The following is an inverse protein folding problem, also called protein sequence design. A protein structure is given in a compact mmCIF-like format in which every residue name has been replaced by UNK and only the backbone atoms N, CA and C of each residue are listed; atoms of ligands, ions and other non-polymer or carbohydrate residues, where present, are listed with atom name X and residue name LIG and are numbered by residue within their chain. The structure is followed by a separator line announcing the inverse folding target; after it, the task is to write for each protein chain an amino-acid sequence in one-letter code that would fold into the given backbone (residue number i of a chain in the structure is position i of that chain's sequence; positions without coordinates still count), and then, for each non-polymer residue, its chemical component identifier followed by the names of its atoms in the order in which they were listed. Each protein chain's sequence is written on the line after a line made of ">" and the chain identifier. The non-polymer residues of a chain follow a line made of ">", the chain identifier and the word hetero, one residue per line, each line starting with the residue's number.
data_IF_127555354636
#
_entry.id   IF_127555354636
#
_cell.length_a   1.000
_cell.length_b   1.000
_cell.length_c   1.000
_cell.angle_alpha   90.00
_cell.angle_beta   90.00
_cell.angle_gamma   90.00
#
_symmetry.space_group_name_H-M   'P 1'
#
loop_
_entity.id
_entity.type
_entity.pdbx_description
1 polymer ?
#
# COMPACT_ATOMS: atom_id res chain seq x y z
N UNK A 1 3.25 -7.01 -4.59
CA UNK A 1 4.24 -6.48 -3.50
C UNK A 1 3.43 -6.67 -2.23
N UNK A 2 3.84 -7.07 -0.77
CA UNK A 2 3.19 -6.91 0.68
C UNK A 2 2.59 -5.48 0.78
N UNK A 3 1.33 -6.12 1.26
CA UNK A 3 0.56 -4.83 1.97
C UNK A 3 0.99 -3.79 2.54
N UNK A 4 1.64 -3.81 3.38
CA UNK A 4 2.54 -2.99 4.16
C UNK A 4 3.90 -2.23 2.96
N UNK A 5 3.67 -2.49 2.22
CA UNK A 5 5.07 -1.84 1.02
C UNK A 5 4.04 -1.01 0.19
N UNK A 6 3.26 -1.56 0.14
CA UNK A 6 1.64 -0.60 -0.46
C UNK A 6 1.67 0.26 0.22
N UNK A 7 1.45 -0.03 1.28
CA UNK A 7 1.05 1.47 2.28
C UNK A 7 2.12 2.54 2.29
N UNK A 8 3.10 1.81 2.62
CA UNK A 8 4.63 2.98 2.81
C UNK A 8 4.74 3.86 1.37
N UNK A 9 4.63 2.93 0.09
CA UNK A 9 5.25 3.46 -0.97
C UNK A 9 3.68 4.49 -1.46
N UNK A 10 2.66 4.36 -1.06
CA UNK A 10 1.30 5.26 -1.52
C UNK A 10 1.63 6.42 -0.81
N UNK A 11 2.24 6.34 0.76
CA UNK A 11 2.43 7.55 1.64
C UNK A 11 3.31 8.26 1.40
N UNK A 12 4.18 7.54 0.41
CA UNK A 12 5.47 8.25 0.02
C UNK A 12 4.83 9.13 -1.18
N UNK A 13 4.18 8.34 -2.12
CA UNK A 13 3.77 9.18 -3.18
C UNK A 13 2.48 11.00 -2.75
N UNK A 14 1.89 9.88 -1.54
CA UNK A 14 0.89 10.94 -0.84
C UNK A 14 1.77 12.40 -0.55
N UNK A 15 2.72 12.18 0.22
CA UNK A 15 3.82 12.95 0.81
C UNK A 15 4.26 13.75 -0.41
N UNK A 16 4.39 13.28 -1.62
CA UNK A 16 5.27 14.31 -2.69
C UNK A 16 4.16 15.03 -3.23
N UNK A 17 2.85 14.28 -3.30
CA UNK A 17 1.82 15.09 -4.33
C UNK A 17 1.41 16.02 -3.69
N UNK A 18 1.56 16.54 -2.12
CA UNK A 18 1.04 17.45 -1.62
C UNK A 18 -0.25 17.99 -1.43
N UNK A 19 -1.09 17.40 -2.23
CA UNK A 19 -2.58 17.40 -2.34
C UNK A 19 -3.47 16.23 -2.12
N UNK A 20 -4.67 16.23 -1.43
CA UNK A 20 -5.42 15.15 -1.58
C UNK A 20 -6.10 14.36 -2.43
N UNK A 21 -6.52 15.29 -4.11
CA UNK A 21 -6.95 14.69 -4.63
C UNK A 21 -5.54 14.04 -5.46
N UNK A 22 -4.65 14.60 -5.89
CA UNK A 22 -3.66 13.84 -6.50
C UNK A 22 -3.15 12.60 -5.54
N UNK A 23 -3.44 12.59 -4.37
CA UNK A 23 -2.76 11.59 -3.49
C UNK A 23 -3.48 10.00 -3.81
N UNK A 24 -4.99 10.46 -3.93
CA UNK A 24 -5.49 9.57 -3.96
C UNK A 24 -5.43 8.70 -5.53
N UNK A 25 -5.48 9.83 -6.87
CA UNK A 25 -5.24 9.47 -7.78
C UNK A 25 -3.94 8.62 -8.18
N UNK A 26 -2.57 8.95 -7.49
CA UNK A 26 -1.90 8.39 -7.87
C UNK A 26 -1.55 7.16 -6.96
N UNK A 27 -2.17 6.70 -5.82
CA UNK A 27 -1.93 5.50 -5.12
C UNK A 27 -2.61 4.49 -5.73
N UNK A 28 -3.27 4.35 -6.20
CA UNK A 28 -4.05 3.08 -7.13
C UNK A 28 -2.82 2.93 -7.99
N UNK A 29 -2.25 3.86 -9.01
CA UNK A 29 -1.32 3.21 -10.11
C UNK A 29 -0.05 2.85 -9.39
N UNK A 30 0.55 3.40 -8.36
CA UNK A 30 1.60 3.49 -7.21
C UNK A 30 1.39 2.16 -6.96
N UNK A 31 0.11 1.70 -6.54
CA UNK A 31 0.27 -0.04 -6.38
C UNK A 31 -0.05 -1.20 -7.59
N UNK A 32 -0.28 -0.48 -8.57
CA UNK A 32 0.03 -1.37 -9.72
C UNK A 32 1.56 -1.53 -10.58
N UNK A 33 2.23 -0.44 -10.08
CA UNK A 33 3.43 -0.44 -10.28
C UNK A 33 4.43 -1.25 -9.52
N UNK A 34 3.85 -1.66 -7.97
CA UNK A 34 4.56 -1.98 -6.99
C UNK A 34 4.43 -3.64 -7.42
N UNK A 35 3.45 -3.94 -7.60
CA UNK A 35 2.84 -5.19 -8.54
C UNK A 35 3.82 -5.85 -8.89
N UNK A 36 4.43 -5.02 -10.23
CA UNK A 36 4.82 -5.77 -11.45
C UNK A 36 6.79 -5.55 -11.08
N UNK A 37 6.97 -5.25 -9.81
CA UNK A 37 8.34 -5.82 -9.38
C UNK A 37 7.97 -7.60 -8.70
N UNK A 38 9.00 -7.97 -9.08
CA UNK A 38 9.27 -9.80 -8.76
C UNK A 38 9.41 -9.48 -7.09
N UNK A 39 8.77 -10.11 -6.44
CA UNK A 39 8.70 -10.24 -5.03
C UNK A 39 7.84 -11.54 -4.46
N UNK A 40 8.16 -11.66 -3.47
CA UNK A 40 7.69 -12.47 -2.69
C UNK A 40 6.11 -12.17 -1.71
N UNK A 41 5.47 -12.77 -1.72
CA UNK A 41 4.48 -12.73 -0.54
C UNK A 41 4.84 -13.16 0.68
N UNK A 42 3.96 -12.77 1.72
CA UNK A 42 4.33 -12.91 3.26
C UNK A 42 3.37 -14.22 3.08
N UNK A 43 3.98 -15.82 3.71
CA UNK A 43 2.72 -16.93 4.03
C UNK A 43 1.95 -16.57 4.47
N UNK A 44 2.32 -16.29 6.08
CA UNK A 44 0.62 -15.01 7.24
C UNK A 44 0.02 -14.64 6.49
N UNK A 45 -1.18 -14.72 5.65
CA UNK A 45 -2.33 -13.33 5.19
C UNK A 45 -2.43 -12.75 6.26
N UNK A 46 -2.90 -13.35 7.63
CA UNK A 46 -2.85 -11.86 8.53
C UNK A 46 -2.18 -11.34 9.15
N UNK A 47 -1.07 -11.89 9.20
CA UNK A 47 0.07 -10.32 9.25
C UNK A 47 0.37 -9.60 8.78
N UNK A 48 0.78 -10.17 7.62
CA UNK A 48 0.51 -9.33 5.73
C UNK A 48 -0.56 -8.14 6.30
N UNK A 49 -2.24 -8.69 6.42
CA UNK A 49 -3.02 -7.64 6.67
C UNK A 49 -2.59 -6.47 7.65
N UNK A 50 -2.59 -7.20 8.82
CA UNK A 50 -2.41 -6.65 10.38
C UNK A 50 -1.00 -5.45 10.21
N UNK A 51 0.38 -6.16 9.73
CA UNK A 51 1.14 -5.03 8.96
C UNK A 51 0.60 -3.97 8.69
N UNK A 52 -0.22 -3.76 7.27
CA UNK A 52 -0.09 -3.39 6.73
C UNK A 52 -1.65 -2.35 7.25
N UNK A 53 -2.32 -2.79 8.19
CA UNK A 53 -3.50 -1.81 8.72
C UNK A 53 -2.37 -0.96 9.83
N UNK A 54 -1.60 -1.41 10.86
CA UNK A 54 -0.97 -1.08 11.51
C UNK A 54 0.27 0.57 11.22
N UNK A 55 0.59 -0.06 9.94
CA UNK A 55 1.62 0.98 9.54
C UNK A 55 0.31 2.14 9.09
N UNK A 56 -0.86 2.18 8.60
CA UNK A 56 -1.99 2.75 7.80
C UNK A 56 -2.09 3.68 8.99
N UNK A 57 -2.78 3.04 10.29
CA UNK A 57 -3.19 3.35 11.70
C UNK A 57 -1.81 4.41 12.11
N UNK A 58 -0.71 4.00 12.22
CA UNK A 58 0.57 5.03 12.84
C UNK A 58 0.13 6.44 11.76
N UNK A 59 -0.18 6.48 10.41
CA UNK A 59 0.64 7.48 9.71
C UNK A 59 -0.99 8.24 9.77
N UNK A 60 -2.08 8.12 10.10
CA UNK A 60 -3.00 8.30 10.50
C UNK A 60 -3.27 8.95 11.38
N UNK A 61 -2.65 8.34 12.99
CA UNK A 61 -2.52 9.01 13.82
C UNK A 61 -1.78 10.17 13.90
N UNK A 62 -0.39 9.79 13.38
CA UNK A 62 0.52 11.67 13.46
C UNK A 62 0.27 12.35 12.60
N UNK A 63 -0.28 11.94 11.25
CA UNK A 63 -0.23 12.81 10.19
C UNK A 63 -1.81 13.29 9.83
N UNK A 64 -2.70 12.58 10.86
CA UNK A 64 -4.60 12.82 10.58
C UNK A 64 -4.80 12.05 9.20
N UNK A 65 -6.14 11.72 9.27
CA UNK A 65 -6.71 10.78 8.44
C UNK A 65 -6.76 11.14 7.13
N UNK A 66 -6.81 12.66 6.98
CA UNK A 66 -7.16 13.44 5.45
C UNK A 66 -5.83 14.40 5.39
N UNK A 67 -4.76 13.51 5.48
CA UNK A 67 -3.11 14.29 5.20
C UNK A 67 -3.26 13.03 3.60
N UNK A 68 -2.64 14.19 2.87
CA UNK A 68 -2.26 13.50 1.52
C UNK A 68 -1.29 12.33 1.52
N UNK A 69 -0.31 11.96 2.75
CA UNK A 69 0.26 10.67 2.88
C UNK A 69 -0.77 10.03 3.24
N UNK A 70 -1.72 10.17 4.26
CA UNK A 70 -2.51 8.97 4.88
C UNK A 70 -3.33 8.62 3.21
N UNK A 71 -3.73 9.76 2.83
CA UNK A 71 -4.43 9.04 1.85
C UNK A 71 -4.22 8.33 0.64
N UNK A 72 -2.85 8.69 0.23
CA UNK A 72 -2.02 8.17 -0.69
C UNK A 72 -1.85 6.31 -0.40
N UNK A 73 -1.27 6.25 1.16
CA UNK A 73 -1.67 4.92 1.46
C UNK A 73 -2.57 4.33 1.94
N UNK A 74 -3.94 4.48 2.11
CA UNK A 74 -5.25 4.06 2.03
C UNK A 74 -5.66 3.53 0.75
N UNK A 75 -5.23 4.95 -0.50
CA UNK A 75 -5.66 4.23 -2.23
C UNK A 75 -4.52 3.54 -2.43
N UNK A 76 -3.20 3.29 -2.53
CA UNK A 76 -2.34 2.32 -2.64
C UNK A 76 -2.67 0.94 -1.98
N UNK A 77 -3.32 0.90 -0.87
CA UNK A 77 -3.76 -0.53 0.02
C UNK A 77 -5.11 -0.94 -0.68
N UNK A 78 -6.04 0.13 -1.36
CA UNK A 78 -7.02 0.05 -1.58
C UNK A 78 -7.37 -1.58 -2.92
N UNK A 79 -6.28 -1.74 -3.59
CA UNK A 79 -7.11 -2.54 -4.76
C UNK A 79 -6.66 -4.08 -3.84
N UNK A 80 -6.21 -4.12 -2.37
CA UNK A 80 -5.84 -5.61 -2.00
C UNK A 80 -7.40 -5.60 -1.42
N UNK A 81 -8.24 -5.05 -1.21
CA UNK A 81 -9.22 -5.30 -0.24
C UNK A 81 -10.32 -6.48 -1.42
N UNK A 82 -9.89 -6.49 -2.33
CA UNK A 82 -10.20 -7.45 -2.93
C UNK A 82 -10.22 -8.87 -2.71
N UNK A 83 -9.25 -8.83 -2.09
CA UNK A 83 -8.49 -10.25 -1.61
C UNK A 83 -9.54 -11.06 -0.34
N UNK A 84 -9.85 -9.90 0.79
CA UNK A 84 -10.26 -10.10 1.60
C UNK A 84 -11.92 -9.84 1.77
N UNK A 85 -12.21 -8.92 0.55
CA UNK A 85 -13.81 -8.51 0.36
C UNK A 85 -14.42 -8.83 -0.66
N UNK A 86 -15.03 -9.85 -1.06
CA UNK A 86 -15.58 -10.47 -2.25
C UNK A 86 -16.51 -9.83 -2.85
N UNK A 87 -17.47 -8.90 -1.86
CA UNK A 87 -18.39 -7.83 -3.14
C UNK A 87 -17.81 -6.86 -3.42
N UNK A 88 -16.31 -6.68 -4.01
CA UNK A 88 -15.41 -5.54 -4.47
C UNK A 88 -14.89 -6.23 -5.70
N UNK A 89 -15.04 -7.63 -6.14
CA UNK A 89 -14.92 -8.15 -7.37
C UNK A 89 -16.11 -8.46 -8.55
N UNK A 90 -15.79 -7.30 -9.67
CA UNK A 90 -16.46 -7.24 -10.50
C UNK A 90 -16.89 -8.32 -11.17
N UNK A 91 -18.13 -8.92 -10.75
CA UNK A 91 -18.88 -10.56 -11.36
C UNK A 91 -18.11 -11.41 -10.73
N UNK A 92 -17.93 -11.26 -9.63
CA UNK A 92 -16.91 -12.44 -9.08
C UNK A 92 -15.14 -12.38 -9.33
N UNK A 93 -14.90 -11.43 -10.15
CA UNK A 93 -13.85 -11.69 -10.76
C UNK A 93 -12.93 -10.38 -9.86
N UNK A 94 -11.61 -10.50 -9.46
CA UNK A 94 -10.57 -9.22 -9.34
C UNK A 94 -10.73 -8.44 -10.33
N UNK A 95 -10.47 -7.21 -9.65
CA UNK A 95 -10.22 -6.07 -11.18
C UNK A 95 -8.98 -6.27 -11.12
N UNK A 96 -8.45 -5.55 -10.21
CA UNK A 96 -6.46 -5.62 -10.11
C UNK A 96 -5.70 -6.47 -10.05
N UNK A 97 -6.32 -7.55 -9.22
CA UNK A 97 -4.99 -8.73 -9.15
C UNK A 97 -5.86 -10.06 -10.09
N UNK A 98 -6.64 -9.61 -11.10
CA UNK A 98 -6.98 -10.68 -11.90
C UNK A 98 -6.46 -10.59 -13.54
N UNK A 99 -5.64 -9.79 -13.79
CA UNK A 99 -5.26 -9.79 -15.20
C UNK A 99 -3.81 -10.39 -15.10
N UNK A 100 -3.49 -11.54 -15.77
CA UNK A 100 -2.06 -11.37 -16.23
C UNK A 100 -1.06 -10.24 -16.12
N UNK A 101 0.19 -10.80 -15.80
CA UNK A 101 1.25 -10.10 -15.67
C UNK A 101 1.42 -8.80 -14.63
N UNK A 102 0.28 -8.59 -13.96
CA UNK A 102 -0.33 -7.49 -13.15
C UNK A 102 0.42 -7.74 -11.66
N UNK A 103 0.39 -9.04 -10.96
CA UNK A 103 1.45 -9.20 -9.82
C UNK A 103 2.49 -10.41 -10.49
N UNK A 104 3.87 -10.56 -9.81
CA UNK A 104 4.71 -10.94 -10.79
C UNK A 104 5.36 -11.40 -9.02
N UNK A 105 5.02 -12.57 -9.16
CA UNK A 105 6.10 -13.50 -7.95
C UNK A 105 7.24 -13.27 -8.70
N UNK A 106 8.60 -13.41 -7.49
CA UNK A 106 10.19 -13.29 -7.67
C UNK A 106 10.70 -13.26 -6.86
N UNK A 107 11.89 -12.89 -6.86
CA UNK A 107 13.59 -13.29 -6.03
C UNK A 107 13.02 -11.96 -5.27
N UNK A 108 12.31 -10.65 -4.64
CA UNK A 108 12.42 -9.26 -3.84
C UNK A 108 11.99 -10.25 -2.41
N UNK A 109 12.45 -10.47 -1.62
CA UNK A 109 11.97 -10.91 -0.37
C UNK A 109 11.51 -10.12 0.55
N UNK A 110 10.41 -10.97 1.05
CA UNK A 110 9.20 -10.47 2.00
C UNK A 110 9.71 -9.47 2.69
N UNK A 111 10.57 -10.33 3.57
CA UNK A 111 11.82 -9.52 4.97
C UNK A 111 12.43 -8.00 4.81
N UNK A 112 12.99 -7.84 3.85
CA UNK A 112 12.99 -6.74 2.89
C UNK A 112 12.45 -5.97 2.38
N UNK A 113 11.18 -6.36 2.07
CA UNK A 113 9.94 -5.01 1.87
C UNK A 113 9.59 -4.68 2.77
N UNK A 114 9.94 -5.88 4.23
CA UNK A 114 9.18 -5.22 5.44
C UNK A 114 9.99 -3.96 6.12
N UNK A 115 11.14 -4.27 5.99
CA UNK A 115 12.18 -3.48 6.65
C UNK A 115 12.09 -2.16 5.67
N UNK A 116 11.89 -2.34 4.22
CA UNK A 116 11.88 -0.92 3.36
C UNK A 116 10.46 -0.12 3.97
N UNK A 117 9.13 -0.92 4.21
CA UNK A 117 8.35 -0.37 4.51
C UNK A 117 8.45 0.14 5.83
N UNK A 118 8.87 -0.48 6.83
CA UNK A 118 9.55 0.26 8.55
C UNK A 118 10.11 1.62 8.06
N UNK A 119 11.41 1.69 7.12
CA UNK A 119 12.29 3.03 6.94
C UNK A 119 10.92 3.77 6.42
N UNK A 120 10.08 3.37 5.31
CA UNK A 120 9.59 4.49 4.40
C UNK A 120 8.78 5.38 5.58
N UNK A 121 7.75 4.08 6.85
CA UNK A 121 6.85 4.68 7.06
C UNK A 121 7.46 5.41 8.21
N UNK A 122 8.68 5.23 9.13
CA UNK A 122 9.84 5.40 9.97
C UNK A 122 10.01 6.88 9.49
N UNK A 123 10.41 7.44 8.32
CA UNK A 123 10.80 8.54 7.84
C UNK A 123 9.75 9.34 7.75
N UNK A 124 8.51 9.26 7.27
CA UNK A 124 7.17 10.14 7.04
C UNK A 124 6.66 10.59 8.75
N UNK A 125 6.77 9.44 9.71
CA UNK A 125 6.45 9.96 10.85
C UNK A 125 7.24 10.74 11.69
N UNK A 126 8.32 10.49 11.41
CA UNK A 126 9.40 11.89 12.02
C UNK A 126 9.11 13.16 11.35
N UNK A 127 8.72 13.36 10.31
CA UNK A 127 8.52 14.85 9.50
C UNK A 127 7.11 15.10 10.23
N UNK A 128 7.03 16.36 10.56
CA UNK A 128 5.77 16.99 11.19
C UNK A 128 5.24 16.90 9.92
N UNK A 129 3.42 17.63 10.65
CA UNK A 129 2.78 17.67 9.11
C UNK A 129 2.86 18.81 9.43
N UNK A 130 2.74 19.60 7.23
CA UNK A 130 2.53 21.14 7.00
C UNK A 130 1.53 21.69 7.58
#
# INVERSE_FOLDING_TARGET
>A
MIVSLHVATGAAVGAVAGSRGRALLLGVPAHLLGDRVPHQDIASRRFEIASGIVCLGLLAARRGPLDPTTLGAAAAAAPDLEHVFPPLRLRGRKVFHGRRGWHRSGAFPANVQLLVAGAIVGALLGKRAA
#
